data_IF_707620251111
#
_entry.id   IF_707620251111
#
_cell.length_a   1.000
_cell.length_b   1.000
_cell.length_c   1.000
_cell.angle_alpha   90.00
_cell.angle_beta   90.00
_cell.angle_gamma   90.00
#
_symmetry.space_group_name_H-M   'P 1'
#
loop_
_entity.id
_entity.type
_entity.pdbx_description
1 polymer ?
#
# COMPACT_ATOMS: atom_id res chain seq x y z
N UNK A 1 -30.38 59.70 -23.68
CA UNK A 1 -29.17 60.38 -23.96
C UNK A 1 -28.36 59.56 -24.01
N UNK A 2 -27.16 59.36 -25.06
CA UNK A 2 -26.03 59.27 -24.92
C UNK A 2 -25.41 57.46 -25.18
N UNK A 3 -24.27 56.64 -25.71
CA UNK A 3 -23.60 57.39 -26.89
C UNK A 3 -22.64 56.19 -27.20
N UNK A 4 -22.48 54.94 -28.08
CA UNK A 4 -21.41 54.41 -28.26
C UNK A 4 -19.89 54.82 -28.20
N UNK A 5 -19.15 54.11 -27.76
CA UNK A 5 -17.63 53.61 -28.43
C UNK A 5 -16.65 53.44 -27.05
N UNK A 6 -15.68 52.67 -28.22
CA UNK A 6 -14.50 51.76 -27.27
C UNK A 6 -13.48 52.74 -27.21
N UNK A 7 -12.35 51.66 -26.51
CA UNK A 7 -11.20 52.13 -26.47
C UNK A 7 -10.74 52.16 -25.34
N UNK A 8 -9.70 50.85 -24.53
CA UNK A 8 -8.09 50.75 -24.64
C UNK A 8 -7.14 51.34 -23.90
N UNK A 9 -6.58 51.08 -22.78
CA UNK A 9 -5.36 50.74 -22.92
C UNK A 9 -4.66 50.89 -20.67
N UNK A 10 -4.03 49.27 -21.07
CA UNK A 10 -2.80 49.58 -20.01
C UNK A 10 -3.13 49.80 -18.60
N UNK A 11 -2.60 49.05 -17.78
CA UNK A 11 -1.55 48.59 -16.47
C UNK A 11 -1.82 49.55 -15.52
N UNK A 12 -1.72 48.85 -14.12
CA UNK A 12 -0.96 49.12 -13.32
C UNK A 12 -0.91 47.95 -12.55
N UNK A 13 0.19 47.22 -11.66
CA UNK A 13 0.58 46.13 -11.24
C UNK A 13 0.27 47.14 -10.05
N UNK A 14 -0.18 46.34 -9.05
CA UNK A 14 0.66 46.39 -7.27
C UNK A 14 -0.92 45.30 -7.09
N UNK A 15 -0.29 44.18 -6.14
CA UNK A 15 0.68 43.81 -5.39
C UNK A 15 -0.25 43.24 -4.40
N UNK A 16 -0.08 41.91 -3.75
CA UNK A 16 -0.43 41.31 -2.51
C UNK A 16 -1.61 41.36 -2.05
N UNK A 17 -2.54 40.51 -1.74
CA UNK A 17 -3.22 40.07 -0.27
C UNK A 17 -3.41 38.82 0.02
N UNK A 18 -3.04 37.47 0.25
CA UNK A 18 -3.47 36.14 0.94
C UNK A 18 -5.08 35.36 0.33
N UNK A 19 -4.84 34.44 0.19
CA UNK A 19 -5.70 33.08 0.10
C UNK A 19 -7.09 33.89 1.29
N UNK A 20 -8.18 33.96 0.99
CA UNK A 20 -9.18 33.23 1.84
C UNK A 20 -9.97 32.63 0.94
N UNK A 21 -9.85 30.80 1.51
CA UNK A 21 -10.79 29.97 1.04
C UNK A 21 -12.17 30.42 1.68
N UNK A 22 -13.24 30.35 0.52
CA UNK A 22 -14.84 30.14 1.10
C UNK A 22 -15.10 29.46 -0.13
N UNK A 23 -15.06 27.97 -0.21
CA UNK A 23 -16.16 27.32 -1.40
C UNK A 23 -16.18 26.36 -0.04
N UNK A 24 -17.84 26.72 -0.06
CA UNK A 24 -18.72 26.20 0.89
C UNK A 24 -19.40 24.76 0.70
N UNK A 25 -19.14 23.82 1.23
CA UNK A 25 -20.21 22.10 0.90
C UNK A 25 -19.55 21.19 0.69
N UNK A 26 -19.48 19.82 1.38
CA UNK A 26 -20.50 19.92 1.91
C UNK A 26 -20.11 18.91 3.31
N UNK A 27 -20.32 18.62 4.62
CA UNK A 27 -19.97 17.76 5.27
C UNK A 27 -20.21 16.20 5.25
N UNK A 28 -18.25 15.79 5.06
CA UNK A 28 -18.15 14.81 5.34
C UNK A 28 -17.62 14.09 6.61
N UNK A 29 -18.14 13.16 7.77
CA UNK A 29 -17.98 13.04 8.67
C UNK A 29 -16.65 12.84 9.19
N UNK A 30 -15.78 13.86 9.75
CA UNK A 30 -14.21 13.22 10.56
C UNK A 30 -14.41 12.17 10.81
N UNK A 31 -14.78 10.69 10.65
CA UNK A 31 -14.36 9.29 11.03
C UNK A 31 -12.84 9.72 10.68
N UNK A 32 -12.16 8.98 11.38
CA UNK A 32 -10.71 8.46 11.85
C UNK A 32 -10.84 7.00 10.50
N UNK A 33 -10.39 7.21 9.83
CA UNK A 33 -10.41 5.72 9.34
C UNK A 33 -9.22 5.27 9.56
N UNK A 34 -9.23 4.26 10.29
CA UNK A 34 -7.93 3.40 10.30
C UNK A 34 -7.20 3.68 9.27
N UNK A 35 -6.03 5.00 9.14
CA UNK A 35 -5.06 5.25 7.83
C UNK A 35 -3.95 3.45 8.24
N UNK A 36 -3.72 3.50 6.73
CA UNK A 36 -2.92 2.38 6.87
C UNK A 36 -1.59 2.62 8.39
N UNK A 37 -1.06 2.08 8.92
CA UNK A 37 -0.51 2.16 9.98
C UNK A 37 1.09 2.49 9.86
N UNK A 38 1.22 2.87 8.66
CA UNK A 38 2.74 2.48 7.70
C UNK A 38 2.93 3.74 6.87
N UNK A 39 3.62 4.35 7.30
CA UNK A 39 4.28 5.78 6.68
C UNK A 39 5.65 6.04 6.73
N UNK A 40 6.32 4.58 6.92
CA UNK A 40 7.83 4.48 6.65
C UNK A 40 8.17 2.99 6.39
N UNK A 41 9.60 3.05 4.83
CA UNK A 41 9.88 2.02 4.38
C UNK A 41 11.19 1.80 5.10
N UNK A 42 11.34 1.62 6.28
CA UNK A 42 12.68 1.01 6.69
C UNK A 42 12.93 -0.18 7.06
N UNK A 43 11.75 -0.98 6.61
CA UNK A 43 11.55 -2.64 6.90
C UNK A 43 10.76 -3.18 6.04
N UNK A 44 10.79 -4.46 6.27
CA UNK A 44 9.76 -5.42 5.46
C UNK A 44 8.18 -4.67 5.20
N UNK A 45 8.11 -4.63 4.10
CA UNK A 45 6.66 -4.00 3.82
C UNK A 45 6.32 -5.06 2.43
N UNK A 46 5.04 -5.23 2.63
CA UNK A 46 3.83 -6.03 1.76
C UNK A 46 3.14 -5.24 1.10
N UNK A 47 2.94 -4.82 0.10
CA UNK A 47 1.85 -4.22 -0.96
C UNK A 47 1.29 -4.81 -1.78
N UNK A 48 -0.25 -4.57 -1.55
CA UNK A 48 -0.97 -4.91 -2.98
C UNK A 48 -1.13 -3.82 -3.78
N UNK A 49 -0.97 -4.57 -5.08
CA UNK A 49 -0.73 -3.26 -6.39
C UNK A 49 -1.16 -4.12 -7.53
N UNK A 50 -1.63 -2.93 -8.34
CA UNK A 50 -2.53 -3.38 -9.38
C UNK A 50 -1.38 -2.55 -10.35
N UNK A 51 -1.18 -2.48 -11.75
CA UNK A 51 -0.88 -1.80 -12.91
C UNK A 51 -1.51 -0.81 -13.10
N UNK A 52 -2.80 -0.40 -12.93
CA UNK A 52 -3.99 0.84 -12.67
C UNK A 52 -4.39 1.48 -12.04
N UNK A 53 -4.16 2.32 -12.15
CA UNK A 53 -4.68 3.55 -11.28
C UNK A 53 -6.20 3.10 -11.21
N UNK A 54 -6.74 3.13 -9.91
CA UNK A 54 -8.02 2.58 -9.17
C UNK A 54 -8.88 2.97 -8.51
N UNK A 55 -10.05 2.23 -8.45
CA UNK A 55 -10.45 2.51 -6.70
C UNK A 55 -10.53 0.83 -6.32
N UNK A 56 -10.18 0.86 -4.90
CA UNK A 56 -10.31 -0.13 -4.06
C UNK A 56 -11.17 -0.46 -3.42
N UNK A 57 -12.45 -1.20 -3.28
CA UNK A 57 -13.62 -1.64 -2.52
C UNK A 57 -13.00 -2.75 -1.20
N UNK A 58 -12.75 -2.14 0.04
CA UNK A 58 -12.78 -2.63 1.42
C UNK A 58 -13.46 -2.17 2.49
N UNK A 59 -13.26 -3.33 3.41
CA UNK A 59 -14.16 -3.52 4.34
C UNK A 59 -13.05 -2.71 5.74
N UNK A 60 -13.37 -1.82 6.21
CA UNK A 60 -12.89 -1.15 7.01
C UNK A 60 -13.12 -1.06 8.44
N UNK A 61 -13.32 -1.13 9.70
CA UNK A 61 -13.94 -0.84 10.97
C UNK A 61 -13.83 0.68 11.00
N UNK A 62 -15.27 1.31 11.57
CA UNK A 62 -15.61 2.14 11.67
C UNK A 62 -15.40 2.53 13.32
N UNK A 63 -15.44 3.75 13.80
CA UNK A 63 -15.29 4.37 15.10
C UNK A 63 -15.94 3.46 16.05
N UNK A 64 -17.25 2.95 15.51
CA UNK A 64 -17.76 2.25 16.26
C UNK A 64 -17.72 0.43 15.90
N UNK A 65 -16.91 -0.03 15.86
CA UNK A 65 -16.21 -1.39 15.61
C UNK A 65 -17.53 -2.30 14.65
N UNK A 66 -17.46 -1.70 13.71
CA UNK A 66 -18.15 -1.94 12.80
C UNK A 66 -17.89 -2.41 11.86
N UNK A 67 -17.99 -3.22 10.59
CA UNK A 67 -17.63 -3.47 9.42
C UNK A 67 -18.24 -2.65 8.29
N UNK A 68 -17.64 -1.60 7.47
CA UNK A 68 -18.41 -1.09 6.74
C UNK A 68 -17.40 -0.95 5.28
N UNK A 69 -18.01 -0.67 4.07
CA UNK A 69 -17.42 -0.52 3.06
C UNK A 69 -17.00 0.44 2.79
N UNK A 70 -15.67 1.04 2.31
CA UNK A 70 -15.20 2.03 2.02
C UNK A 70 -14.16 1.65 0.48
N UNK A 71 -14.69 3.07 -0.88
CA UNK A 71 -13.76 2.71 -1.37
C UNK A 71 -12.27 3.74 -1.18
N UNK A 72 -10.85 3.27 -1.35
CA UNK A 72 -9.88 3.88 -1.45
C UNK A 72 -8.91 3.84 -2.52
N UNK A 73 -8.61 5.05 -3.15
CA UNK A 73 -8.05 5.44 -3.99
C UNK A 73 -6.58 4.61 -4.04
N UNK A 74 -6.26 4.06 -5.38
CA UNK A 74 -5.09 3.39 -5.34
C UNK A 74 -3.87 4.91 -6.13
N UNK A 75 -3.50 5.93 -5.50
CA UNK A 75 -2.80 6.60 -5.75
C UNK A 75 -1.32 6.47 -5.25
N UNK A 76 -0.87 5.99 -4.46
CA UNK A 76 0.60 5.84 -4.00
C UNK A 76 1.00 4.58 -5.70
N UNK A 77 2.22 5.87 -5.73
CA UNK A 77 2.69 4.65 -6.78
C UNK A 77 4.46 3.95 -6.25
N UNK A 78 4.10 3.39 -6.77
CA UNK A 78 5.51 2.60 -6.68
C UNK A 78 6.33 1.64 -7.93
N UNK A 79 7.53 1.91 -8.13
CA UNK A 79 8.31 1.32 -9.17
C UNK A 79 9.27 0.23 -8.88
N UNK A 80 8.80 -1.15 -9.22
CA UNK A 80 9.47 -2.27 -9.03
C UNK A 80 10.10 -2.92 -10.89
N UNK A 81 11.03 -3.17 -10.64
CA UNK A 81 11.27 -4.22 -12.06
C UNK A 81 10.88 -3.45 -13.24
N UNK A 82 11.21 -1.74 -13.25
CA UNK A 82 10.80 -1.41 -14.69
C UNK A 82 9.30 -1.11 -14.63
N UNK A 83 8.89 -1.76 -13.63
CA UNK A 83 7.28 -1.51 -14.11
C UNK A 83 6.45 -0.46 -13.43
N UNK A 84 5.92 0.34 -13.08
CA UNK A 84 4.73 1.30 -12.38
C UNK A 84 3.82 0.21 -11.88
N UNK A 85 3.43 0.64 -10.93
CA UNK A 85 2.37 -0.26 -9.90
C UNK A 85 1.71 1.12 -8.87
N UNK A 86 0.35 0.92 -8.73
CA UNK A 86 -0.59 1.90 -7.80
C UNK A 86 -1.05 0.76 -6.79
N UNK A 87 -0.97 1.56 -5.52
CA UNK A 87 -1.29 1.18 -4.44
C UNK A 87 -2.50 1.73 -3.71
N UNK A 88 -2.80 1.50 -2.09
CA UNK A 88 -3.40 2.20 -1.25
C UNK A 88 -2.36 2.11 -0.08
N UNK A 89 -1.36 1.59 -0.26
CA UNK A 89 0.08 1.77 0.69
C UNK A 89 -0.40 0.46 1.04
N UNK A 90 1.34 0.33 1.85
CA UNK A 90 1.91 -0.64 2.92
C UNK A 90 0.88 -1.95 3.39
N UNK A 91 0.73 -2.77 3.32
CA UNK A 91 -0.77 -3.93 4.01
C UNK A 91 -0.04 -4.37 5.09
N UNK A 92 1.05 -4.77 4.65
CA UNK A 92 1.69 -6.01 6.09
C UNK A 92 3.32 -4.99 5.89
N UNK A 93 3.23 -4.85 7.36
CA UNK A 93 5.04 -4.44 8.20
C UNK A 93 5.21 -5.55 8.60
N UNK A 94 7.17 -5.32 9.26
CA UNK A 94 7.76 -6.27 9.87
C UNK A 94 6.71 -6.98 11.13
N UNK A 95 6.25 -5.63 12.19
CA UNK A 95 5.32 -6.16 13.32
C UNK A 95 4.48 -7.21 13.09
N UNK A 96 3.39 -7.10 11.46
CA UNK A 96 2.58 -8.39 11.23
C UNK A 96 3.57 -9.53 11.04
N UNK A 97 4.63 -10.04 10.99
CA UNK A 97 5.16 -11.19 10.84
C UNK A 97 5.34 -11.86 12.04
N UNK A 98 4.88 -12.94 12.07
CA UNK A 98 5.31 -13.66 13.41
C UNK A 98 6.75 -14.46 13.31
N UNK A 99 7.12 -14.86 12.34
CA UNK A 99 8.14 -15.53 12.18
C UNK A 99 8.28 -15.62 10.53
N UNK A 100 10.03 -15.87 9.92
CA UNK A 100 10.31 -15.77 9.04
C UNK A 100 11.79 -17.23 9.19
N UNK A 101 10.98 -17.75 7.37
CA UNK A 101 12.30 -19.25 7.42
C UNK A 101 12.42 -18.94 6.00
N UNK A 102 13.64 -19.94 5.85
CA UNK A 102 13.55 -20.49 4.15
C UNK A 102 12.98 -21.59 3.67
N UNK A 103 12.41 -21.98 2.88
CA UNK A 103 11.24 -22.82 1.85
C UNK A 103 11.80 -23.08 0.93
N UNK A 104 10.89 -24.03 0.81
CA UNK A 104 10.51 -24.37 -0.76
C UNK A 104 9.23 -24.11 -1.39
N UNK A 105 8.99 -24.13 -2.77
CA UNK A 105 7.79 -23.63 -2.82
C UNK A 105 7.11 -25.31 -3.24
N UNK A 106 6.15 -25.36 -3.86
CA UNK A 106 5.18 -27.09 -3.96
C UNK A 106 6.12 -27.44 -5.23
N UNK A 107 6.88 -26.51 -6.41
CA UNK A 107 7.71 -26.71 -7.26
C UNK A 107 9.20 -26.85 -7.45
N UNK A 108 9.43 -27.08 -6.04
CA UNK A 108 10.82 -27.05 -5.45
C UNK A 108 11.56 -25.81 -5.01
N UNK A 109 11.39 -24.77 -5.54
CA UNK A 109 11.41 -23.47 -6.02
C UNK A 109 11.97 -22.94 -4.73
N UNK A 110 13.60 -22.35 -4.18
CA UNK A 110 13.70 -21.37 -2.88
C UNK A 110 12.74 -20.59 -2.54
N UNK A 111 12.22 -20.28 -1.57
CA UNK A 111 11.37 -19.50 -0.53
C UNK A 111 11.43 -18.49 0.09
N UNK A 112 11.14 -18.11 0.69
CA UNK A 112 11.27 -17.08 1.85
C UNK A 112 9.69 -17.34 2.21
N UNK A 113 9.64 -18.21 3.43
CA UNK A 113 8.24 -18.66 3.70
C UNK A 113 8.16 -17.16 5.31
N UNK A 114 7.07 -16.43 5.09
CA UNK A 114 6.72 -15.89 6.20
C UNK A 114 5.15 -16.03 6.96
N UNK A 115 5.17 -16.30 7.81
CA UNK A 115 4.13 -16.54 8.78
C UNK A 115 3.41 -15.28 9.23
N UNK A 116 2.35 -14.90 9.29
CA UNK A 116 1.39 -14.01 9.43
C UNK A 116 1.05 -14.14 10.82
N UNK A 117 1.24 -13.03 11.49
CA UNK A 117 -0.21 -13.01 12.77
C UNK A 117 -1.49 -12.86 12.27
N UNK A 118 -2.34 -13.60 12.68
CA UNK A 118 -3.56 -13.84 12.17
C UNK A 118 -4.58 -12.73 11.64
N UNK A 119 -4.22 -11.38 12.29
CA UNK A 119 -5.16 -9.95 11.97
C UNK A 119 -4.30 -9.82 10.44
N UNK A 120 -3.27 -10.10 10.66
CA UNK A 120 -2.14 -9.46 9.35
C UNK A 120 -2.82 -10.28 8.44
N UNK A 121 -2.59 -11.87 8.57
CA UNK A 121 -3.09 -12.82 7.52
C UNK A 121 -5.05 -12.35 6.84
N UNK A 122 -5.48 -12.09 7.78
CA UNK A 122 -7.24 -11.33 7.40
C UNK A 122 -6.73 -9.99 6.55
N UNK A 123 -6.19 -8.98 7.41
CA UNK A 123 -6.00 -7.66 6.27
C UNK A 123 -5.49 -8.01 4.53
N UNK A 124 -4.28 -8.92 4.30
CA UNK A 124 -3.81 -9.18 3.87
C UNK A 124 -4.97 -10.11 2.40
N UNK A 125 -6.17 -11.24 2.99
CA UNK A 125 -6.47 -11.68 1.85
C UNK A 125 -7.84 -10.56 1.89
N UNK A 126 -8.15 -10.02 2.63
CA UNK A 126 -9.03 -9.18 2.55
C UNK A 126 -8.57 -8.06 1.18
N UNK A 127 -7.59 -7.59 1.07
CA UNK A 127 -6.86 -6.74 0.30
C UNK A 127 -6.61 -7.43 -0.59
N UNK A 128 -6.61 -8.63 -1.08
CA UNK A 128 -5.95 -8.98 -1.97
C UNK A 128 -7.68 -9.90 -2.60
N UNK A 129 -8.91 -9.99 -2.06
CA UNK A 129 -9.81 -10.53 -2.48
C UNK A 129 -10.40 -8.89 -2.87
N UNK A 130 -10.25 -7.68 -2.69
CA UNK A 130 -11.11 -6.49 -3.10
C UNK A 130 -9.93 -6.03 -4.01
N UNK A 131 -8.89 -6.02 -4.66
CA UNK A 131 -8.01 -6.34 -5.98
C UNK A 131 -8.24 -6.97 -6.86
N UNK A 132 -9.23 -7.20 -7.41
CA UNK A 132 -9.31 -8.04 -8.85
C UNK A 132 -8.17 -8.60 -9.81
N UNK A 133 -7.36 -9.16 -9.66
CA UNK A 133 -5.80 -9.29 -9.95
C UNK A 133 -4.77 -8.22 -9.72
N UNK A 134 -5.05 -8.27 -8.37
CA UNK A 134 -3.82 -7.60 -7.36
C UNK A 134 -2.68 -8.66 -7.24
N UNK A 135 -1.74 -7.69 -7.90
CA UNK A 135 0.09 -8.65 -7.08
C UNK A 135 0.27 -8.54 -5.91
N UNK A 136 0.82 -8.89 -5.01
CA UNK A 136 1.81 -8.56 -3.96
C UNK A 136 3.22 -8.04 -4.46
N UNK A 137 3.53 -7.32 -3.75
CA UNK A 137 5.17 -6.98 -3.60
C UNK A 137 5.69 -6.64 -2.49
N UNK A 138 6.75 -7.44 -2.11
CA UNK A 138 7.55 -7.86 -1.19
C UNK A 138 8.52 -6.68 -1.46
N UNK A 139 8.98 -5.59 0.05
CA UNK A 139 10.09 -4.96 -0.14
C UNK A 139 10.81 -5.40 1.04
N UNK A 140 12.41 -5.22 1.32
CA UNK A 140 12.63 -4.52 2.22
C UNK A 140 13.86 -3.54 2.34
N UNK A 141 13.89 -2.80 3.22
CA UNK A 141 14.84 -1.41 3.20
C UNK A 141 14.46 -0.59 1.92
N UNK A 142 13.32 -0.88 1.75
CA UNK A 142 12.58 -0.14 0.00
C UNK A 142 13.14 -0.34 -1.14
N UNK A 143 13.73 -2.02 -1.38
CA UNK A 143 14.51 -2.92 -2.07
C UNK A 143 12.89 -3.88 -2.48
N UNK A 144 12.29 -3.92 -3.48
CA UNK A 144 11.64 -4.98 -4.04
C UNK A 144 12.38 -6.39 -4.37
N UNK A 145 12.06 -7.66 -3.91
CA UNK A 145 12.34 -8.80 -3.75
C UNK A 145 12.11 -9.88 -4.58
N UNK A 146 10.74 -9.84 -4.02
CA UNK A 146 9.89 -10.69 -4.56
C UNK A 146 8.47 -10.24 -4.94
N UNK A 147 8.30 -10.78 -5.77
CA UNK A 147 6.13 -10.38 -6.30
C UNK A 147 5.41 -11.71 -6.97
N UNK A 148 4.33 -11.43 -6.16
CA UNK A 148 3.43 -12.96 -6.17
C UNK A 148 1.92 -12.29 -6.90
N UNK A 149 1.48 -13.05 -7.69
CA UNK A 149 0.06 -13.08 -8.07
C UNK A 149 -0.43 -13.36 -6.95
N UNK A 150 -2.11 -12.88 -7.50
CA UNK A 150 -2.75 -13.44 -6.31
C UNK A 150 -3.16 -14.96 -6.16
N UNK A 151 -3.09 -15.78 -6.91
CA UNK A 151 -2.78 -17.06 -6.69
C UNK A 151 -1.81 -17.76 -6.44
N UNK A 152 -0.64 -17.08 -5.99
CA UNK A 152 0.66 -17.12 -5.53
C UNK A 152 0.70 -16.66 -4.20
N UNK A 153 -0.35 -15.35 -3.72
CA UNK A 153 -0.50 -15.03 -2.24
C UNK A 153 -1.18 -15.36 -1.48
N UNK A 154 -1.74 -16.91 -1.85
CA UNK A 154 -2.61 -17.76 -1.38
C UNK A 154 -2.21 -17.66 0.22
N UNK A 155 -2.73 -17.75 1.49
CA UNK A 155 -1.78 -17.92 2.66
C UNK A 155 -2.06 -19.65 3.06
N UNK A 156 -1.04 -20.46 2.98
CA UNK A 156 -1.37 -21.93 3.33
C UNK A 156 -1.13 -21.98 4.99
N UNK A 157 -1.91 -22.16 6.21
CA UNK A 157 -1.81 -22.01 7.75
C UNK A 157 -0.99 -20.65 7.96
N UNK A 158 -1.37 -19.50 6.99
CA UNK A 158 -1.13 -18.35 7.63
C UNK A 158 0.57 -17.86 7.33
N UNK A 159 1.01 -18.48 6.46
CA UNK A 159 2.81 -18.65 6.01
C UNK A 159 2.44 -18.16 3.96
N UNK A 160 2.55 -17.21 3.83
CA UNK A 160 2.81 -16.66 2.60
C UNK A 160 4.51 -17.18 1.96
N UNK A 161 4.68 -17.79 0.79
CA UNK A 161 5.69 -18.46 0.52
C UNK A 161 5.88 -17.08 -0.66
N UNK A 162 7.79 -16.51 -0.41
CA UNK A 162 7.81 -15.13 -1.72
C UNK A 162 9.11 -15.81 -2.63
N UNK A 163 8.69 -16.59 -3.70
CA UNK A 163 10.25 -16.77 -4.67
C UNK A 163 11.29 -15.84 -4.53
N UNK A 164 12.23 -16.98 -4.24
CA UNK A 164 13.49 -15.94 -4.20
C UNK A 164 14.68 -17.02 -5.23
N UNK A 165 15.76 -16.04 -5.24
CA UNK A 165 16.80 -16.98 -6.38
C UNK A 165 17.76 -18.14 -5.95
N UNK A 166 17.26 -17.82 -4.37
CA UNK A 166 18.15 -19.33 -3.59
C UNK A 166 17.86 -19.69 -1.89
N UNK A 167 18.22 -20.74 -2.00
CA UNK A 167 17.86 -20.87 -0.42
C UNK A 167 18.53 -20.43 0.73
N UNK A 168 19.97 -19.82 0.20
CA UNK A 168 21.11 -19.00 0.41
C UNK A 168 20.50 -17.61 0.83
N UNK A 169 19.79 -17.06 -0.28
CA UNK A 169 18.97 -15.50 -0.11
C UNK A 169 17.36 -15.52 0.92
N UNK A 170 17.03 -17.29 0.84
CA UNK A 170 16.20 -17.18 1.27
C UNK A 170 16.16 -17.00 2.85
N UNK A 171 17.62 -17.96 3.22
CA UNK A 171 17.79 -17.56 4.86
C UNK A 171 18.16 -16.05 5.23
N UNK A 172 19.03 -15.76 4.75
CA UNK A 172 19.54 -14.74 5.11
C UNK A 172 18.93 -13.48 5.33
N UNK A 173 17.56 -13.15 3.95
CA UNK A 173 16.73 -12.72 4.20
C UNK A 173 15.96 -13.19 5.33
N UNK A 174 15.67 -14.49 5.88
CA UNK A 174 15.11 -14.46 6.95
C UNK A 174 15.71 -14.31 8.26
N UNK A 175 17.38 -14.21 8.75
CA UNK A 175 17.49 -14.06 9.41
C UNK A 175 18.07 -11.84 9.14
N UNK A 176 18.02 -11.38 8.44
CA UNK A 176 17.55 -10.07 8.63
C UNK A 176 16.34 -9.89 9.16
N UNK A 177 15.37 -10.19 8.36
CA UNK A 177 13.94 -10.00 9.15
C UNK A 177 13.74 -10.17 10.58
N UNK A 178 14.48 -11.34 11.09
CA UNK A 178 14.50 -11.87 13.00
C UNK A 178 15.14 -10.69 13.20
N UNK A 179 16.68 -10.40 13.13
CA UNK A 179 17.08 -9.89 13.63
C UNK A 179 17.18 -8.41 13.54
N UNK A 180 16.62 -7.33 12.64
CA UNK A 180 15.05 -6.40 12.14
C UNK A 180 13.77 -6.50 13.82
N UNK A 181 13.71 -7.44 13.79
CA UNK A 181 12.51 -7.93 14.99
C UNK A 181 13.36 -7.50 16.42
N UNK A 182 14.45 -8.08 16.48
CA UNK A 182 14.91 -8.07 17.80
C UNK A 182 15.59 -6.61 18.15
N UNK A 183 16.29 -5.77 17.45
CA UNK A 183 16.60 -4.43 17.58
C UNK A 183 15.43 -3.53 17.83
N UNK A 184 14.46 -3.91 17.83
CA UNK A 184 13.24 -3.13 17.97
C UNK A 184 12.76 -3.42 19.71
#
# INVERSE_FOLDING_TARGET
>A
MKLSHIFLSAALACGLIACESTGTGPNGPKGSLRVNPYKDGKTLALYVVSTKKGTVRKRVRNKKNRLVWVNEKQDTQLNADGKTYFTTGRVIGLDDVSYALAAKTINDEPALGLRLTPDAALRLATELQSSKGGTVLASIDNKFFSRLNNAGAKLEDGVILFPVSSLVDARDLAVTLRDGKKGK
#
